data_IF_672265687270
#
_entry.id   IF_672265687270
#
_cell.length_a   1.000
_cell.length_b   1.000
_cell.length_c   1.000
_cell.angle_alpha   90.00
_cell.angle_beta   90.00
_cell.angle_gamma   90.00
#
_symmetry.space_group_name_H-M   'P 1'
#
loop_
_entity.id
_entity.type
_entity.pdbx_description
1 polymer ?
#
# COMPACT_ATOMS: atom_id res chain seq x y z
N UNK A 1 -35.71 8.95 -19.67
CA UNK A 1 -35.62 8.61 -18.35
C UNK A 1 -35.68 7.30 -17.89
N UNK A 2 -34.92 6.44 -16.64
CA UNK A 2 -34.94 5.44 -16.53
C UNK A 2 -34.16 3.77 -17.44
N UNK A 3 -32.45 4.02 -17.63
CA UNK A 3 -31.79 2.92 -18.00
C UNK A 3 -30.80 3.28 -17.32
N UNK A 4 -30.67 3.97 -16.49
CA UNK A 4 -29.13 4.29 -15.43
C UNK A 4 -29.53 3.49 -14.16
N UNK A 5 -30.14 1.96 -14.52
CA UNK A 5 -30.21 1.34 -13.22
C UNK A 5 -29.30 0.22 -13.12
N UNK A 6 -28.32 -0.13 -12.15
CA UNK A 6 -28.09 -0.89 -11.93
C UNK A 6 -26.24 -1.69 -12.49
N UNK A 7 -25.63 -0.48 -12.97
CA UNK A 7 -23.90 -0.91 -13.12
C UNK A 7 -23.77 -1.05 -11.65
N UNK A 8 -24.36 -1.80 -10.65
CA UNK A 8 -24.21 -2.37 -9.29
C UNK A 8 -23.36 -2.12 -8.49
N UNK A 9 -23.50 -1.01 -7.39
CA UNK A 9 -22.84 -0.74 -6.51
C UNK A 9 -21.37 -1.62 -6.43
N UNK A 10 -21.22 -2.80 -6.72
CA UNK A 10 -20.38 -4.17 -6.49
C UNK A 10 -19.24 -4.00 -7.21
N UNK A 11 -19.64 -3.20 -8.61
CA UNK A 11 -18.48 -2.54 -8.89
C UNK A 11 -17.65 -1.53 -9.26
N UNK A 12 -18.32 -0.76 -8.36
CA UNK A 12 -17.79 0.30 -7.90
C UNK A 12 -16.69 0.34 -6.46
N UNK A 13 -17.22 -1.09 -5.44
CA UNK A 13 -16.75 -1.48 -4.30
C UNK A 13 -15.37 -2.27 -4.99
N UNK A 14 -15.79 -3.52 -5.98
CA UNK A 14 -14.29 -3.82 -6.50
C UNK A 14 -13.21 -3.02 -7.01
N UNK A 15 -13.61 -2.03 -8.11
CA UNK A 15 -12.65 -0.87 -8.10
C UNK A 15 -11.91 0.61 -7.06
N UNK A 16 -12.92 0.42 -6.23
CA UNK A 16 -12.69 1.19 -5.19
C UNK A 16 -11.40 0.18 -3.87
N UNK A 17 -11.39 -0.95 -4.15
CA UNK A 17 -10.68 -2.23 -3.42
C UNK A 17 -9.32 -2.06 -4.17
N UNK A 18 -9.36 -2.26 -5.44
CA UNK A 18 -8.49 -2.12 -6.62
C UNK A 18 -7.39 -1.02 -6.38
N UNK A 19 -8.38 0.05 -6.27
CA UNK A 19 -7.64 1.65 -5.85
C UNK A 19 -6.38 2.00 -4.56
N UNK A 20 -7.29 1.27 -3.55
CA UNK A 20 -6.74 0.89 -2.14
C UNK A 20 -5.79 -0.09 -2.18
N UNK A 21 -5.29 -1.44 -2.96
CA UNK A 21 -4.90 -2.25 -3.21
C UNK A 21 -3.32 -1.22 -3.96
N UNK A 22 -3.64 -1.23 -5.02
CA UNK A 22 -2.63 0.48 -5.87
C UNK A 22 -1.86 0.96 -4.86
N UNK A 23 -2.39 1.84 -3.89
CA UNK A 23 -2.23 3.12 -2.94
C UNK A 23 -1.12 2.32 -2.01
N UNK A 24 -2.11 0.98 -1.78
CA UNK A 24 -0.68 -0.02 -0.12
C UNK A 24 0.02 -0.27 -1.07
N UNK A 25 0.25 -0.66 -2.30
CA UNK A 25 1.66 -1.39 -3.16
C UNK A 25 2.72 -0.22 -3.24
N UNK A 26 2.18 0.73 -3.67
CA UNK A 26 2.67 2.75 -4.13
C UNK A 26 3.60 2.83 -2.80
N UNK A 27 2.58 2.50 -1.34
CA UNK A 27 3.22 3.14 -0.52
C UNK A 27 4.26 2.27 0.24
N UNK A 28 4.07 1.01 -0.03
CA UNK A 28 5.31 -0.37 0.16
C UNK A 28 6.53 0.22 -0.69
N UNK A 29 6.55 0.27 -2.52
CA UNK A 29 7.33 0.84 -2.54
C UNK A 29 8.08 1.97 -2.28
N UNK A 30 7.57 2.88 -1.89
CA UNK A 30 7.88 4.42 -1.08
C UNK A 30 8.95 4.01 -0.02
N UNK A 31 8.54 2.93 0.77
CA UNK A 31 8.74 3.02 1.99
C UNK A 31 10.37 2.05 1.78
N UNK A 32 10.32 1.41 0.64
CA UNK A 32 11.64 0.69 0.32
C UNK A 32 12.54 1.36 -0.16
N UNK A 33 12.27 3.05 -0.97
CA UNK A 33 13.18 3.90 -1.62
C UNK A 33 13.66 4.58 -0.21
N UNK A 34 12.90 4.86 0.82
CA UNK A 34 13.51 5.75 1.95
C UNK A 34 14.12 4.35 2.63
N UNK A 35 14.01 3.32 2.73
CA UNK A 35 14.94 2.39 3.50
C UNK A 35 16.00 2.34 3.06
N UNK A 36 16.12 2.54 1.84
CA UNK A 36 17.59 2.67 0.84
C UNK A 36 18.59 3.98 0.99
N UNK A 37 17.32 5.47 1.11
CA UNK A 37 18.31 6.24 1.08
C UNK A 37 18.45 6.34 3.02
N UNK A 38 17.70 5.96 3.77
CA UNK A 38 18.11 6.20 4.94
C UNK A 38 19.53 4.78 4.99
N UNK A 39 19.47 4.07 4.62
CA UNK A 39 20.92 3.00 4.53
C UNK A 39 22.37 3.84 4.28
N UNK A 40 21.76 4.52 3.00
CA UNK A 40 23.19 5.39 2.22
C UNK A 40 23.17 6.35 3.47
N UNK A 41 23.27 6.89 4.61
CA UNK A 41 22.96 7.81 5.27
C UNK A 41 24.44 7.67 6.09
N UNK A 42 25.53 8.32 5.86
CA UNK A 42 26.74 8.28 6.59
C UNK A 42 26.95 9.05 8.28
N UNK A 43 26.03 9.69 8.25
CA UNK A 43 26.14 10.58 9.87
C UNK A 43 24.60 9.87 10.94
N UNK A 44 24.68 8.35 11.32
CA UNK A 44 23.75 7.96 12.61
C UNK A 44 23.63 6.34 12.61
N UNK A 45 23.39 6.16 13.78
CA UNK A 45 22.76 5.09 13.69
C UNK A 45 20.97 5.02 13.38
N UNK A 46 20.93 4.60 12.65
CA UNK A 46 19.38 4.44 11.99
C UNK A 46 18.63 2.95 11.96
N UNK A 47 19.33 2.42 13.35
CA UNK A 47 18.72 1.11 13.47
C UNK A 47 17.12 0.69 13.73
N UNK A 48 17.13 1.82 14.50
CA UNK A 48 15.40 2.01 15.02
C UNK A 48 14.27 2.58 13.84
N UNK A 49 14.82 3.52 13.05
CA UNK A 49 14.13 4.31 12.04
C UNK A 49 14.47 3.15 11.11
N UNK A 50 14.89 2.63 10.51
CA UNK A 50 15.28 1.13 9.82
C UNK A 50 14.32 0.41 10.22
N UNK A 51 13.67 -0.25 11.43
CA UNK A 51 13.06 -1.08 11.92
C UNK A 51 11.50 -0.54 11.69
N UNK A 52 10.96 0.68 12.29
CA UNK A 52 9.76 1.40 11.89
C UNK A 52 9.66 1.28 10.43
N UNK A 53 10.22 1.52 9.68
CA UNK A 53 10.28 1.47 7.93
C UNK A 53 9.85 -0.19 7.70
N UNK A 54 10.80 -1.18 7.97
CA UNK A 54 10.24 -2.65 7.87
C UNK A 54 9.17 -2.93 8.71
N UNK A 55 8.56 -2.54 9.50
CA UNK A 55 7.54 -3.18 10.06
C UNK A 55 6.30 -2.27 9.34
N UNK A 56 6.35 -0.87 9.18
CA UNK A 56 5.23 -0.04 8.09
C UNK A 56 5.05 -0.97 6.94
N UNK A 57 6.26 -1.25 5.93
CA UNK A 57 5.89 -1.47 4.78
C UNK A 57 5.44 -3.21 4.95
N UNK A 58 6.06 -4.46 6.08
CA UNK A 58 5.57 -5.68 6.25
C UNK A 58 3.66 -5.55 6.31
N UNK A 59 3.18 -4.78 7.34
CA UNK A 59 2.04 -4.09 7.07
C UNK A 59 1.39 -4.01 6.19
N UNK A 60 1.60 -3.35 5.12
CA UNK A 60 1.26 -2.64 3.87
C UNK A 60 1.44 -3.96 2.54
N UNK A 61 2.59 -5.34 3.25
CA UNK A 61 2.62 -5.77 1.91
C UNK A 61 1.25 -7.26 2.64
N UNK A 62 1.10 -7.27 4.24
CA UNK A 62 0.06 -8.04 4.37
C UNK A 62 -1.44 -6.75 4.25
N UNK A 63 -1.77 -6.23 4.39
CA UNK A 63 -3.29 -5.19 4.38
C UNK A 63 -3.24 -5.95 2.37
N UNK A 64 -2.17 -5.51 1.50
CA UNK A 64 -2.45 -6.15 0.65
C UNK A 64 -3.08 -7.28 0.06
N UNK A 65 -2.04 -8.31 0.48
CA UNK A 65 -2.55 -9.53 0.40
C UNK A 65 -4.25 -10.18 0.87
N UNK A 66 -4.40 -9.32 1.94
CA UNK A 66 -5.78 -9.37 2.42
C UNK A 66 -7.06 -8.46 1.74
N UNK A 67 -6.43 -8.14 0.61
CA UNK A 67 -7.40 -6.74 -0.64
C UNK A 67 -7.32 -7.73 -1.67
N UNK A 68 -6.33 -9.05 -1.82
CA UNK A 68 -6.91 -9.79 -2.76
C UNK A 68 -7.94 -10.93 -2.84
N UNK A 69 -9.11 -10.05 -3.65
CA UNK A 69 -10.13 -10.53 -3.72
C UNK A 69 -10.29 -11.45 -5.18
N UNK A 70 -10.49 -12.92 -5.06
CA UNK A 70 -10.83 -13.70 -6.06
C UNK A 70 -12.21 -13.63 -6.82
#
# INVERSE_FOLDING_TARGET
>A
MAELKDLTNHDSVHDQIRQYSNLISLTADNLQDLKARVKDLDNGDYNRELNAINQAQQKLYQALKSLEIE
#
